data_IF_815878592692
#
_entry.id   IF_815878592692
#
_cell.length_a   1.000
_cell.length_b   1.000
_cell.length_c   1.000
_cell.angle_alpha   90.00
_cell.angle_beta   90.00
_cell.angle_gamma   90.00
#
_symmetry.space_group_name_H-M   'P 1'
#
loop_
_entity.id
_entity.type
_entity.pdbx_description
1 polymer ?
#
# COMPACT_ATOMS: atom_id res chain seq x y z
N UNK A 1 4.67 -6.33 -21.08
CA UNK A 1 4.21 -6.31 -19.51
C UNK A 1 5.75 -6.44 -18.79
N UNK A 2 5.75 -5.57 -17.55
CA UNK A 2 7.07 -5.62 -17.02
C UNK A 2 6.56 -6.27 -15.60
N UNK A 3 7.99 -7.01 -15.27
CA UNK A 3 7.42 -8.41 -14.37
C UNK A 3 8.17 -9.23 -14.53
N UNK A 4 9.02 -9.72 -13.65
CA UNK A 4 9.37 -11.74 -13.71
C UNK A 4 8.87 -12.61 -14.71
N UNK A 5 9.58 -13.10 -15.16
CA UNK A 5 9.25 -14.29 -16.20
C UNK A 5 8.22 -15.44 -15.59
N UNK A 6 6.92 -15.76 -15.74
CA UNK A 6 6.57 -16.49 -15.13
C UNK A 6 5.68 -16.41 -14.22
N UNK A 7 5.37 -15.14 -13.66
CA UNK A 7 4.47 -14.69 -12.47
C UNK A 7 3.05 -14.40 -13.09
N UNK A 8 2.68 -15.25 -11.91
CA UNK A 8 1.15 -15.35 -11.78
C UNK A 8 0.18 -14.76 -11.60
N UNK A 9 -0.75 -14.05 -12.60
CA UNK A 9 -2.15 -12.80 -11.55
C UNK A 9 -3.26 -13.78 -12.00
N UNK A 10 -4.11 -13.20 -10.70
CA UNK A 10 -5.50 -14.54 -10.60
C UNK A 10 -6.25 -12.89 -10.18
N UNK A 11 -7.56 -12.60 -10.58
CA UNK A 11 -8.74 -12.76 -10.01
C UNK A 11 -8.67 -12.61 -8.56
N UNK A 12 -9.23 -11.67 -7.79
CA UNK A 12 -9.57 -11.51 -6.62
C UNK A 12 -10.84 -11.17 -6.50
N UNK A 13 -11.39 -10.88 -5.35
CA UNK A 13 -12.99 -9.95 -5.29
C UNK A 13 -12.51 -8.91 -5.61
N UNK A 14 -13.66 -9.07 -6.41
CA UNK A 14 -14.03 -7.37 -6.80
C UNK A 14 -14.54 -6.41 -5.85
N UNK A 15 -15.42 -6.72 -4.53
CA UNK A 15 -15.86 -5.81 -3.81
C UNK A 15 -15.82 -6.33 -2.36
N UNK A 16 -16.13 -5.87 -1.14
CA UNK A 16 -15.91 -6.44 0.35
C UNK A 16 -17.03 -7.88 0.41
N UNK A 17 -18.21 -7.61 0.12
CA UNK A 17 -18.95 -8.66 0.19
C UNK A 17 -18.76 -10.31 0.22
N UNK A 18 -18.10 -10.60 -0.99
CA UNK A 18 -16.99 -11.95 -1.32
C UNK A 18 -16.13 -12.00 -0.09
N UNK A 19 -16.14 -11.69 1.41
CA UNK A 19 -15.30 -12.17 2.14
C UNK A 19 -15.95 -13.32 2.31
N UNK A 20 -14.86 -14.21 2.72
CA UNK A 20 -14.95 -15.68 2.86
C UNK A 20 -15.15 -16.48 1.24
N UNK A 21 -15.39 -15.77 0.08
CA UNK A 21 -15.12 -16.49 -0.94
C UNK A 21 -13.57 -17.01 -1.52
N UNK A 22 -13.41 -18.23 -1.31
CA UNK A 22 -12.28 -18.88 -2.34
C UNK A 22 -11.87 -18.27 -4.07
N UNK A 23 -11.44 -17.06 -4.33
CA UNK A 23 -11.31 -16.80 -5.48
C UNK A 23 -10.21 -16.86 -6.02
N UNK A 24 -9.09 -16.40 -5.25
CA UNK A 24 -7.60 -16.60 -5.41
C UNK A 24 -7.14 -17.16 -4.12
N UNK A 25 -7.99 -17.30 -2.97
CA UNK A 25 -7.50 -17.79 -1.86
C UNK A 25 -6.55 -19.05 -1.62
N UNK A 26 -7.16 -20.10 -2.47
CA UNK A 26 -6.49 -20.98 -2.26
C UNK A 26 -4.35 -20.94 -3.23
N UNK A 27 -4.96 -20.39 -3.91
CA UNK A 27 -3.79 -20.04 -4.26
C UNK A 27 -2.34 -19.24 -2.81
N UNK A 28 -2.81 -17.96 -2.66
CA UNK A 28 -1.97 -17.72 -1.39
C UNK A 28 -1.95 -18.69 -0.68
N UNK A 29 -2.95 -19.65 0.06
CA UNK A 29 -2.43 -20.94 0.92
C UNK A 29 -1.34 -21.48 0.55
N UNK A 30 -1.36 -21.77 -0.85
CA UNK A 30 -0.60 -23.06 -1.46
C UNK A 30 1.12 -21.80 -1.70
N UNK A 31 1.10 -20.97 -1.47
CA UNK A 31 2.16 -20.27 -1.51
C UNK A 31 2.93 -20.25 0.01
N UNK A 32 2.16 -19.77 1.16
CA UNK A 32 2.41 -19.73 2.56
C UNK A 32 2.49 -21.14 2.80
N UNK A 33 2.42 -22.29 3.02
CA UNK A 33 2.36 -23.33 2.88
C UNK A 33 3.52 -24.12 2.63
N UNK A 34 4.64 -22.94 1.24
CA UNK A 34 5.82 -23.98 0.77
C UNK A 34 7.13 -22.74 1.78
N UNK A 35 6.70 -21.39 1.97
CA UNK A 35 7.60 -20.53 2.56
C UNK A 35 7.08 -19.66 2.86
N UNK A 36 7.63 -19.23 4.00
CA UNK A 36 6.91 -17.65 4.55
C UNK A 36 6.83 -16.96 3.98
N UNK A 37 5.95 -15.73 3.93
CA UNK A 37 6.13 -14.36 2.82
C UNK A 37 5.45 -13.20 3.65
N UNK A 38 5.76 -12.53 2.66
CA UNK A 38 5.26 -10.78 3.21
C UNK A 38 4.01 -10.57 2.19
N UNK A 39 2.95 -10.15 2.81
CA UNK A 39 1.80 -9.91 1.86
C UNK A 39 2.12 -8.19 1.57
N UNK A 40 1.82 -8.13 0.54
CA UNK A 40 2.03 -6.39 0.56
C UNK A 40 0.18 -6.56 0.01
N UNK A 41 -0.84 -5.43 0.38
CA UNK A 41 -1.74 -5.12 0.19
C UNK A 41 -2.16 -3.48 -0.06
N UNK A 42 -2.20 -3.61 -1.76
CA UNK A 42 -2.25 -2.63 -2.25
C UNK A 42 -3.59 -1.88 -2.76
N UNK A 43 -4.85 -2.64 -2.13
CA UNK A 43 -6.11 -1.93 -2.16
C UNK A 43 -6.71 -2.89 -1.03
N UNK A 44 -8.02 -3.11 -1.39
CA UNK A 44 -9.03 -3.42 -0.17
C UNK A 44 -8.69 -5.29 0.21
N UNK A 45 -8.55 -4.74 1.04
CA UNK A 45 -8.09 -6.40 2.01
C UNK A 45 -8.74 -7.61 2.18
N UNK A 46 -10.09 -7.72 0.95
CA UNK A 46 -10.85 -8.88 1.37
C UNK A 46 -10.20 -9.77 0.74
N UNK A 47 -9.29 -10.40 -0.10
CA UNK A 47 -8.89 -11.68 -0.01
C UNK A 47 -7.52 -12.11 1.03
N UNK A 48 -6.89 -11.21 1.57
CA UNK A 48 -6.31 -11.14 3.08
C UNK A 48 -6.77 -11.53 4.07
N UNK A 49 -7.91 -10.58 4.05
CA UNK A 49 -9.04 -11.37 5.23
C UNK A 49 -9.51 -12.62 5.01
N UNK A 50 -10.10 -13.20 3.46
CA UNK A 50 -10.59 -14.54 3.15
C UNK A 50 -9.90 -15.28 3.55
N UNK A 51 -8.16 -15.33 3.33
CA UNK A 51 -7.18 -16.20 3.64
C UNK A 51 -7.11 -16.41 4.65
N UNK A 52 -7.13 -15.25 5.84
CA UNK A 52 -6.48 -15.51 7.72
C UNK A 52 -8.14 -16.29 8.04
N UNK A 53 -9.55 -16.04 7.30
CA UNK A 53 -10.58 -16.18 7.72
C UNK A 53 -10.98 -18.08 7.57
N UNK A 54 -10.54 -18.63 6.54
CA UNK A 54 -10.76 -20.04 6.33
C UNK A 54 -9.33 -20.37 6.32
N UNK A 55 -8.20 -19.94 6.54
CA UNK A 55 -6.56 -20.68 6.63
C UNK A 55 -5.83 -20.39 8.05
N UNK A 56 -7.06 -19.43 8.72
CA UNK A 56 -5.96 -19.21 10.61
C UNK A 56 -5.26 -19.65 10.78
N UNK A 57 -4.02 -21.03 10.66
CA UNK A 57 -3.35 -21.86 10.66
C UNK A 57 -1.79 -21.31 10.37
N UNK A 58 -2.38 -20.25 8.52
CA UNK A 58 -1.22 -19.78 7.97
C UNK A 58 -0.88 -18.35 8.47
N UNK A 59 -1.61 -17.87 9.63
CA UNK A 59 -1.45 -16.34 9.49
C UNK A 59 0.07 -16.46 10.53
N UNK A 60 0.89 -17.73 11.44
CA UNK A 60 2.33 -18.19 11.25
C UNK A 60 3.71 -17.96 10.23
N UNK A 61 2.71 -18.31 8.83
CA UNK A 61 3.83 -18.50 7.91
C UNK A 61 3.66 -16.87 7.14
N UNK A 62 3.04 -15.84 7.17
CA UNK A 62 2.98 -14.46 6.83
C UNK A 62 4.14 -13.33 7.81
N UNK A 63 5.41 -13.13 7.26
CA UNK A 63 6.03 -12.45 8.38
C UNK A 63 5.31 -11.14 8.53
N UNK A 64 4.51 -10.63 7.53
CA UNK A 64 4.08 -8.86 8.06
C UNK A 64 2.93 -8.77 6.77
N UNK A 65 2.03 -8.14 7.36
CA UNK A 65 1.21 -7.66 5.87
C UNK A 65 1.18 -6.49 5.96
N UNK A 66 1.74 -5.56 5.16
CA UNK A 66 1.92 -3.85 4.89
C UNK A 66 0.75 -3.79 3.88
N UNK A 67 -0.31 -3.17 4.66
CA UNK A 67 -1.40 -2.56 4.13
C UNK A 67 -1.40 -0.86 3.90
N UNK A 68 -1.42 -0.41 2.84
CA UNK A 68 -1.56 1.14 2.64
C UNK A 68 -2.90 1.45 3.18
N UNK A 69 -3.46 1.32 4.39
CA UNK A 69 -4.24 2.10 5.11
C UNK A 69 -3.86 2.60 6.26
N UNK A 70 -5.37 3.63 6.54
CA UNK A 70 -5.13 4.03 8.36
C UNK A 70 -4.26 5.50 8.35
N UNK A 71 -4.91 6.33 9.00
CA UNK A 71 -4.94 7.86 9.25
C UNK A 71 -5.03 8.03 11.14
N UNK A 72 -4.31 9.35 11.38
CA UNK A 72 -4.54 9.47 12.48
C UNK A 72 -5.83 9.57 13.15
N UNK A 73 -6.62 9.81 14.46
CA UNK A 73 -7.92 10.71 14.47
C UNK A 73 -8.41 11.44 14.43
N UNK A 74 -7.25 12.41 14.35
CA UNK A 74 -7.41 13.70 13.57
C UNK A 74 -6.70 14.46 12.40
N UNK A 75 -6.54 13.16 11.64
CA UNK A 75 -5.74 13.19 10.37
C UNK A 75 -6.81 13.19 9.02
N UNK A 76 -6.85 14.26 8.24
CA UNK A 76 -7.54 14.49 7.48
C UNK A 76 -6.61 13.94 6.22
N UNK A 77 -7.31 13.45 4.87
CA UNK A 77 -6.42 13.10 3.88
C UNK A 77 -6.76 14.29 2.80
N UNK A 78 -5.59 15.36 2.72
CA UNK A 78 -5.78 16.90 2.11
C UNK A 78 -4.75 16.78 1.22
N UNK A 79 -4.43 17.20 -0.22
CA UNK A 79 -3.72 17.32 -0.83
C UNK A 79 -3.94 18.62 -1.08
N UNK A 80 -2.79 19.70 -0.79
CA UNK A 80 -2.54 21.35 -1.06
C UNK A 80 -3.58 22.11 -0.30
N UNK A 81 -4.22 22.60 -0.53
CA UNK A 81 -5.01 23.77 -0.47
C UNK A 81 -5.96 23.09 0.70
N UNK A 82 -6.03 23.79 2.08
CA UNK A 82 -6.99 23.25 3.19
C UNK A 82 -8.50 23.39 3.10
N UNK A 83 -8.77 24.00 1.65
CA UNK A 83 -10.10 23.97 1.56
C UNK A 83 -10.52 22.93 0.44
N UNK A 84 -9.85 22.30 0.04
CA UNK A 84 -9.91 21.14 -0.73
C UNK A 84 -10.75 20.04 0.26
N UNK A 85 -11.64 19.09 -0.85
CA UNK A 85 -12.69 18.00 0.46
C UNK A 85 -11.48 17.08 0.66
N UNK A 86 -11.16 16.70 1.82
CA UNK A 86 -10.79 15.45 2.01
C UNK A 86 -10.77 13.85 1.31
N UNK A 87 -10.06 13.38 0.80
CA UNK A 87 -10.23 12.46 0.16
C UNK A 87 -10.63 11.36 1.40
N UNK A 88 -10.92 10.08 0.64
CA UNK A 88 -10.95 9.06 1.40
C UNK A 88 -10.01 7.89 1.28
N UNK A 89 -9.98 7.27 2.20
CA UNK A 89 -9.03 6.06 2.41
C UNK A 89 -9.75 4.64 1.49
N UNK A 90 -9.68 4.83 0.27
CA UNK A 90 -10.38 3.59 -0.51
C UNK A 90 -9.98 2.48 -0.34
N UNK A 91 -8.49 2.22 0.57
CA UNK A 91 -8.82 0.51 0.62
C UNK A 91 -9.07 0.00 2.10
N UNK A 92 -9.49 0.95 3.40
CA UNK A 92 -10.24 0.79 4.28
C UNK A 92 -11.81 1.42 3.67
N UNK A 93 -11.89 2.15 3.69
CA UNK A 93 -13.37 2.45 3.54
C UNK A 93 -14.12 1.33 2.86
N UNK A 94 -13.34 0.54 1.59
CA UNK A 94 -14.36 0.24 1.12
C UNK A 94 -14.27 -1.50 1.24
N UNK A 95 -13.89 -1.68 2.62
CA UNK A 95 -13.09 -2.98 3.20
C UNK A 95 -12.90 -2.96 4.53
N UNK A 96 -14.24 -2.16 5.29
CA UNK A 96 -13.51 -2.01 6.55
C UNK A 96 -13.67 -3.76 7.22
N UNK A 97 -14.89 -4.39 7.38
CA UNK A 97 -14.78 -5.88 7.66
C UNK A 97 -13.54 -6.73 7.40
N UNK A 98 -13.26 -6.43 5.89
CA UNK A 98 -11.65 -7.28 6.42
C UNK A 98 -10.92 -6.70 6.75
N UNK A 99 -10.86 -5.48 7.26
CA UNK A 99 -9.60 -4.99 8.05
C UNK A 99 -9.90 -5.20 9.71
N UNK A 100 -11.60 -5.56 9.63
CA UNK A 100 -11.53 -5.80 11.30
C UNK A 100 -10.69 -7.76 11.36
N UNK A 101 -11.14 -8.27 10.53
CA UNK A 101 -10.73 -9.97 10.60
C UNK A 101 -9.34 -9.97 10.59
N UNK A 102 -8.17 -8.62 9.94
CA UNK A 102 -6.89 -8.32 9.86
C UNK A 102 -6.48 -7.88 11.61
N UNK A 103 -6.87 -7.06 11.78
CA UNK A 103 -6.81 -6.82 13.22
C UNK A 103 -7.24 -7.90 14.29
N UNK A 104 -8.60 -8.67 14.23
CA UNK A 104 -8.40 -9.67 15.30
C UNK A 104 -7.30 -11.24 14.71
N UNK A 105 -6.85 -11.04 13.63
CA UNK A 105 -6.03 -11.98 13.30
C UNK A 105 -4.34 -12.22 14.57
N UNK A 106 -3.87 -13.05 14.36
CA UNK A 106 -2.71 -13.15 14.73
C UNK A 106 -0.87 -12.75 13.73
N UNK A 107 -1.77 -12.35 12.87
CA UNK A 107 -0.93 -11.62 11.68
C UNK A 107 -0.07 -10.35 11.96
N UNK A 108 1.02 -10.77 12.12
CA UNK A 108 1.64 -8.98 12.36
C UNK A 108 1.52 -8.33 11.06
N UNK A 109 0.91 -7.09 11.29
CA UNK A 109 0.35 -5.89 10.71
C UNK A 109 1.08 -5.01 10.82
N UNK A 110 1.31 -4.01 9.30
CA UNK A 110 2.20 -2.61 9.50
C UNK A 110 1.20 -2.07 8.45
N UNK A 111 0.72 -0.88 8.52
CA UNK A 111 -0.49 -0.01 8.07
C UNK A 111 0.79 1.37 7.52
N UNK A 112 0.59 1.42 6.59
CA UNK A 112 0.95 2.58 5.84
C UNK A 112 -0.10 3.55 5.50
N UNK A 113 0.11 4.53 6.51
CA UNK A 113 -0.99 5.48 6.11
C UNK A 113 -0.41 6.65 5.64
N UNK A 114 -1.93 7.50 5.03
CA UNK A 114 -1.33 8.52 4.19
C UNK A 114 -0.32 9.56 4.78
N UNK A 115 0.24 9.54 6.24
CA UNK A 115 0.90 10.68 6.75
C UNK A 115 2.31 10.41 5.88
N UNK A 116 2.77 9.16 5.78
CA UNK A 116 3.57 9.10 4.89
C UNK A 116 3.46 9.47 3.30
N UNK A 117 3.01 9.33 2.98
CA UNK A 117 3.15 9.56 1.73
C UNK A 117 2.49 10.83 1.16
N UNK A 118 1.91 11.67 2.18
CA UNK A 118 1.85 13.52 2.30
C UNK A 118 2.90 14.02 2.58
N UNK A 119 4.29 13.33 2.72
CA UNK A 119 5.30 13.95 2.62
C UNK A 119 6.22 13.48 1.71
N UNK A 120 6.01 12.84 0.45
CA UNK A 120 6.43 12.66 -0.87
C UNK A 120 5.34 13.38 -1.84
N UNK A 121 6.36 13.90 -2.74
CA UNK A 121 5.77 14.50 -3.91
C UNK A 121 6.30 14.28 -4.88
N UNK A 122 5.79 13.73 -6.04
CA UNK A 122 6.19 13.71 -7.30
C UNK A 122 5.71 14.91 -8.10
N UNK A 123 6.68 15.26 -9.15
CA UNK A 123 6.52 16.67 -9.58
C UNK A 123 6.76 16.50 -11.45
N UNK A 124 6.49 17.37 -11.74
CA UNK A 124 6.72 17.44 -13.59
C UNK A 124 8.43 17.10 -13.23
N UNK A 125 9.16 17.50 -13.17
CA UNK A 125 10.90 17.11 -12.84
C UNK A 125 11.29 15.60 -12.68
N UNK A 126 10.17 15.14 -12.14
CA UNK A 126 10.26 13.45 -11.81
C UNK A 126 9.56 12.55 -12.95
N UNK A 127 9.03 13.16 -13.55
CA UNK A 127 8.27 12.29 -14.62
C UNK A 127 9.28 12.81 -16.06
N UNK A 128 9.84 13.64 -16.22
CA UNK A 128 10.41 13.86 -17.02
C UNK A 128 11.75 13.10 -16.73
N UNK A 129 12.39 12.54 -15.76
CA UNK A 129 13.62 11.29 -15.59
C UNK A 129 13.01 10.17 -15.96
N UNK A 130 11.72 9.96 -15.49
CA UNK A 130 10.90 8.57 -15.81
C UNK A 130 11.25 8.61 -17.64
N UNK A 131 10.77 9.75 -18.28
CA UNK A 131 10.56 9.53 -19.84
C UNK A 131 12.23 9.15 -20.33
N UNK A 132 12.99 9.67 -19.64
CA UNK A 132 14.70 9.16 -20.08
C UNK A 132 15.31 7.73 -19.64
N UNK A 133 15.01 7.43 -18.25
CA UNK A 133 15.04 6.12 -17.71
C UNK A 133 14.77 4.54 -18.63
N UNK A 134 14.70 3.87 -17.66
CA UNK A 134 14.46 2.07 -18.22
C UNK A 134 12.90 2.09 -18.98
N UNK A 135 12.70 1.13 -20.20
CA UNK A 135 10.96 0.72 -20.46
C UNK A 135 10.01 0.98 -19.82
N UNK A 136 10.87 0.16 -18.63
CA UNK A 136 9.67 0.23 -17.22
C UNK A 136 9.23 1.14 -16.95
N UNK A 137 10.30 2.15 -16.83
CA UNK A 137 10.11 3.68 -16.05
C UNK A 137 9.24 4.60 -17.20
N UNK A 138 10.14 4.43 -18.31
CA UNK A 138 8.63 5.03 -19.43
C UNK A 138 7.40 4.83 -19.32
N UNK A 139 6.56 3.65 -18.75
CA UNK A 139 5.59 2.87 -19.40
C UNK A 139 4.68 3.99 -18.03
N UNK A 140 5.64 4.26 -16.63
CA UNK A 140 4.48 4.92 -15.55
C UNK A 140 4.62 6.52 -16.27
N UNK A 141 5.21 7.04 -17.37
CA UNK A 141 5.11 8.30 -17.82
C UNK A 141 4.07 8.95 -18.03
N UNK A 142 2.70 8.10 -18.76
CA UNK A 142 1.29 8.41 -19.19
C UNK A 142 0.33 8.52 -17.52
N UNK A 143 0.40 7.54 -17.10
CA UNK A 143 -0.20 7.64 -15.78
C UNK A 143 0.11 8.24 -14.61
N UNK A 144 1.24 8.30 -14.89
CA UNK A 144 1.94 9.73 -13.46
C UNK A 144 1.99 11.32 -14.24
N UNK A 145 1.43 11.29 -15.60
CA UNK A 145 1.23 12.42 -16.29
C UNK A 145 -0.38 13.17 -16.01
N UNK A 146 -0.90 11.74 -16.28
CA UNK A 146 -2.58 11.79 -15.77
C UNK A 146 -3.10 12.38 -14.20
N UNK A 147 -2.16 11.87 -13.33
CA UNK A 147 -2.22 12.12 -11.98
C UNK A 147 -1.69 13.94 -11.60
N UNK A 148 -0.50 13.91 -12.92
CA UNK A 148 -0.03 15.74 -12.09
C UNK A 148 -1.01 16.37 -13.16
N UNK A 149 -2.00 16.02 -14.16
CA UNK A 149 -3.12 16.82 -14.65
C UNK A 149 -4.36 17.18 -13.37
N UNK A 150 -4.20 16.41 -12.39
CA UNK A 150 -4.76 16.85 -11.26
C UNK A 150 -4.54 17.98 -9.97
N UNK A 151 -3.22 18.72 -10.42
CA UNK A 151 -2.68 19.61 -9.32
C UNK A 151 -3.60 20.63 -9.24
N UNK A 152 -4.01 21.19 -9.95
CA UNK A 152 -4.65 22.35 -10.23
C UNK A 152 -5.75 22.19 -9.20
N UNK A 153 -6.88 20.99 -9.21
CA UNK A 153 -7.74 20.34 -8.38
C UNK A 153 -7.26 20.56 -6.95
N UNK A 154 -6.62 20.07 -6.71
CA UNK A 154 -5.86 20.28 -5.40
C UNK A 154 -5.08 21.33 -4.57
N UNK A 155 -4.62 22.54 -5.71
CA UNK A 155 -4.37 23.35 -6.07
C UNK A 155 -2.42 22.95 -5.19
N UNK A 156 -2.00 22.48 -5.69
CA UNK A 156 -0.70 21.89 -5.68
C UNK A 156 0.37 21.89 -6.89
N UNK A 157 1.57 21.74 -6.77
CA UNK A 157 2.57 21.32 -8.04
C UNK A 157 2.88 20.10 -8.14
N UNK A 158 2.07 18.85 -7.59
CA UNK A 158 2.36 17.60 -7.41
C UNK A 158 1.40 17.19 -7.31
N UNK A 159 1.93 15.57 -6.99
CA UNK A 159 0.95 14.58 -6.61
C UNK A 159 2.05 13.68 -5.52
N UNK A 160 0.84 13.07 -4.75
CA UNK A 160 1.73 11.76 -3.94
C UNK A 160 1.38 10.72 -4.09
N UNK A 161 2.89 10.13 -4.73
CA UNK A 161 2.49 8.32 -5.41
C UNK A 161 2.19 6.83 -3.82
N UNK A 162 1.05 7.13 -3.15
CA UNK A 162 0.59 6.73 -2.22
C UNK A 162 1.23 5.12 -2.00
N UNK A 163 1.05 4.19 -2.88
CA UNK A 163 1.15 2.86 -2.67
C UNK A 163 2.29 2.75 -3.04
N UNK A 164 2.84 3.27 -3.73
CA UNK A 164 5.01 3.35 -4.15
C UNK A 164 5.84 3.44 -3.02
N UNK A 165 5.30 3.85 -2.21
CA UNK A 165 6.12 3.83 -0.43
C UNK A 165 5.92 2.87 0.22
N UNK A 166 4.77 2.16 0.26
CA UNK A 166 4.69 0.53 0.60
C UNK A 166 5.50 -0.28 0.18
N UNK A 167 5.69 -0.28 -1.14
CA UNK A 167 6.47 -0.80 -2.34
C UNK A 167 7.63 -0.97 -1.70
N UNK A 168 8.47 0.73 -1.36
CA UNK A 168 9.55 1.07 -0.91
C UNK A 168 10.18 0.31 0.05
N UNK A 169 8.95 0.49 1.20
CA UNK A 169 9.33 0.24 2.55
C UNK A 169 9.40 -1.38 2.40
N UNK A 170 9.14 -2.49 2.00
CA UNK A 170 9.11 -3.78 1.51
C UNK A 170 10.86 -3.67 1.29
N UNK A 171 11.07 -2.92 -0.30
CA UNK A 171 11.89 -3.47 -1.07
C UNK A 171 13.49 -2.68 -0.84
N UNK A 172 13.31 -1.67 -0.11
CA UNK A 172 14.64 -1.14 0.40
C UNK A 172 14.91 -0.76 1.17
N UNK A 173 16.28 -1.04 2.00
CA UNK A 173 16.61 -1.38 3.41
C UNK A 173 17.20 -0.07 4.07
N UNK A 174 17.06 0.96 3.00
CA UNK A 174 17.12 2.48 3.73
C UNK A 174 15.71 3.05 4.18
N UNK A 175 14.69 2.63 3.49
CA UNK A 175 13.22 3.13 3.81
C UNK A 175 12.37 2.12 4.90
N UNK A 176 13.12 0.74 5.26
CA UNK A 176 12.74 -0.02 6.37
C UNK A 176 13.54 0.08 8.31
N UNK A 177 13.96 1.42 8.10
CA UNK A 177 14.22 1.99 9.40
C UNK A 177 12.86 3.26 9.74
N UNK A 178 11.66 3.18 8.99
CA UNK A 178 10.69 3.18 9.65
C UNK A 178 10.41 2.25 11.14
N UNK A 179 10.20 3.35 12.30
CA UNK A 179 9.74 2.49 13.61
C UNK A 179 8.24 2.33 13.27
N UNK A 180 8.50 0.87 12.99
CA UNK A 180 7.63 -0.20 13.69
C UNK A 180 6.78 0.28 14.91
N UNK A 181 6.18 1.10 15.05
CA UNK A 181 5.48 1.31 16.55
C UNK A 181 4.86 0.50 17.34
N UNK A 182 4.91 0.10 17.96
CA UNK A 182 3.45 -1.31 18.37
C UNK A 182 2.22 -0.79 19.14
N UNK A 183 1.41 -0.35 18.14
CA UNK A 183 0.12 -0.81 18.93
C UNK A 183 -0.23 -1.34 19.59
N UNK A 184 -0.95 -1.67 20.62
CA UNK A 184 -1.70 -2.58 21.62
C UNK A 184 -2.01 -3.77 20.68
N UNK A 185 -1.69 -5.20 20.74
CA UNK A 185 -1.48 -6.44 20.02
C UNK A 185 -0.75 -7.03 19.25
N UNK A 186 0.63 -6.03 19.01
CA UNK A 186 1.73 -6.34 17.82
C UNK A 186 1.37 -5.86 16.47
N UNK A 187 0.40 -4.66 16.35
CA UNK A 187 0.22 -4.51 15.36
C UNK A 187 0.70 -2.85 14.80
N UNK A 188 1.09 -2.49 13.88
CA UNK A 188 1.92 -1.34 13.75
C UNK A 188 1.91 -0.77 12.83
N UNK A 189 2.16 0.61 13.02
CA UNK A 189 2.33 1.42 11.95
C UNK A 189 3.51 2.27 11.20
N UNK A 190 3.73 2.85 10.45
CA UNK A 190 4.33 3.28 9.52
C UNK A 190 5.05 4.69 10.32
N UNK A 191 6.03 5.09 10.23
CA UNK A 191 6.70 6.18 10.88
C UNK A 191 7.70 6.90 10.40
N UNK A 192 7.84 8.38 9.83
CA UNK A 192 9.06 8.48 9.37
C UNK A 192 10.21 8.88 10.10
N UNK A 193 11.33 8.01 9.72
CA UNK A 193 12.80 8.31 10.27
C UNK A 193 12.89 10.01 10.54
N UNK A 194 13.28 10.20 11.14
CA UNK A 194 13.41 12.00 11.95
C UNK A 194 14.47 12.43 10.93
N UNK A 195 14.31 12.35 9.46
CA UNK A 195 15.27 12.84 8.24
C UNK A 195 14.34 13.19 7.32
N UNK A 196 14.34 13.93 6.92
CA UNK A 196 13.73 14.31 5.50
C UNK A 196 13.83 13.44 4.49
N UNK A 197 12.73 12.70 4.09
CA UNK A 197 13.02 11.96 3.27
C UNK A 197 12.30 12.31 1.84
N UNK A 198 13.92 12.56 1.26
CA UNK A 198 14.43 13.20 -0.34
C UNK A 198 14.15 11.71 -0.84
N UNK A 199 13.52 11.85 -1.58
CA UNK A 199 13.83 10.37 -2.49
C UNK A 199 15.01 11.42 -3.54
N UNK A 200 16.30 10.69 -3.29
CA UNK A 200 17.22 11.33 -4.27
C UNK A 200 17.62 10.04 -4.33
N UNK A 201 17.83 9.92 -5.45
CA UNK A 201 18.24 8.49 -6.36
C UNK A 201 17.18 7.23 -7.22
N UNK A 202 16.66 7.38 -7.88
CA UNK A 202 16.10 6.53 -8.92
C UNK A 202 16.68 6.97 -10.48
#
# INVERSE_FOLDING_TARGET
MFGPKGLKCYAGASRAEQLGEDRCVARHAAALKKERLTILALGPVTNVATLLKNHPELSSQITAIVAVAGRRPDQHFSAGNKNAPPFRDFNFELDAPGFQVLLDSKAPIVLAPWEISSKVWMKRVDIDRLAVASDGARYLVKPASDWLGNVDKFGTDGFNPFDTLAVGFVTSPILSNVKICPQRSGHCLMTPSHKNLRINHI
#
